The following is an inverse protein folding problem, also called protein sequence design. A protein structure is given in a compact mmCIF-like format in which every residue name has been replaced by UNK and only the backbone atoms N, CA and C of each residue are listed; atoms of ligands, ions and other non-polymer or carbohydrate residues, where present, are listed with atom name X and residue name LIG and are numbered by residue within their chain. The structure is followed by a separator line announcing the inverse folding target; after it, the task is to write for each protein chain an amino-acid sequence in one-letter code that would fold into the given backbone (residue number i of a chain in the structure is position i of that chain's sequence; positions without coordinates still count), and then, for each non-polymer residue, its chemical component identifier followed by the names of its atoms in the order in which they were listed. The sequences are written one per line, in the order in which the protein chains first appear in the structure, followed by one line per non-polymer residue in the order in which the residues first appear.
data_IF_126245835797
#
_entry.id   IF_126245835797
#
_cell.length_a   1.000
_cell.length_b   1.000
_cell.length_c   1.000
_cell.angle_alpha   90.00
_cell.angle_beta   90.00
_cell.angle_gamma   90.00
#
_symmetry.space_group_name_H-M   'P 1'
#
loop_
_entity.id
_entity.type
_entity.pdbx_description
1 polymer ?
#
# COMPACT_ATOMS: atom_id res chain seq x y z
N UNK A 1 -4.06 -18.04 -30.61
CA UNK A 1 -4.44 -17.48 -30.78
C UNK A 1 -4.10 -17.22 -30.09
N UNK A 2 -4.09 -17.43 -29.99
CA UNK A 2 -3.97 -16.75 -29.63
C UNK A 2 -3.81 -16.54 -29.01
N UNK A 3 -2.77 -16.86 -29.40
CA UNK A 3 -3.16 -16.65 -28.46
C UNK A 3 -2.28 -16.29 -28.43
N UNK A 4 -2.02 -16.57 -28.37
CA UNK A 4 -2.14 -16.42 -27.92
C UNK A 4 -1.92 -16.27 -27.59
N UNK A 5 -2.12 -16.58 -27.38
CA UNK A 5 -2.18 -16.86 -26.91
C UNK A 5 -2.46 -17.36 -26.68
N UNK A 6 -2.19 -17.19 -26.37
CA UNK A 6 -1.71 -17.02 -25.71
C UNK A 6 -1.20 -17.59 -25.09
N UNK A 7 -0.64 -17.44 -24.63
CA UNK A 7 -0.17 -16.86 -24.56
C UNK A 7 -0.13 -16.57 -23.92
N UNK A 8 0.38 -17.13 -23.72
CA UNK A 8 0.38 -16.61 -22.97
C UNK A 8 0.47 -16.60 -22.37
N UNK A 9 0.81 -16.60 -22.29
CA UNK A 9 0.51 -16.37 -21.06
C UNK A 9 0.36 -15.76 -20.93
N UNK A 10 0.39 -16.46 -20.99
CA UNK A 10 0.68 -15.56 -20.38
C UNK A 10 -0.10 -15.15 -19.45
N UNK A 11 0.37 -15.16 -19.63
CA UNK A 11 0.14 -14.66 -18.62
C UNK A 11 -0.18 -14.87 -18.21
N UNK A 12 0.11 -15.27 -17.38
CA UNK A 12 -0.86 -14.94 -16.79
C UNK A 12 -1.81 -14.87 -17.46
N UNK A 13 -1.48 -15.43 -17.37
CA UNK A 13 -2.92 -14.76 -17.40
C UNK A 13 -3.84 -15.91 -17.85
N UNK A 14 -4.23 -16.76 -17.50
CA UNK A 14 -5.11 -16.89 -18.21
C UNK A 14 -5.68 -16.72 -18.66
N UNK A 15 -4.47 -18.24 -19.13
CA UNK A 15 -5.11 -17.55 -20.09
C UNK A 15 -5.45 -17.48 -19.51
N UNK A 16 -5.26 -17.28 -18.70
CA UNK A 16 -6.37 -16.32 -17.81
C UNK A 16 -6.59 -15.35 -18.37
N UNK A 17 -7.35 -14.80 -18.04
CA UNK A 17 -8.31 -13.59 -18.11
C UNK A 17 -7.28 -12.58 -18.38
N UNK A 18 -7.30 -11.98 -19.97
CA UNK A 18 -6.85 -10.51 -19.35
C UNK A 18 -6.80 -9.49 -18.78
N UNK A 19 -5.79 -9.14 -18.35
CA UNK A 19 -6.29 -8.10 -16.76
C UNK A 19 -7.23 -6.62 -17.22
N UNK A 20 -7.55 -6.66 -18.57
CA UNK A 20 -8.44 -5.77 -18.46
C UNK A 20 -10.05 -6.45 -18.84
N UNK A 21 -10.32 -7.45 -18.79
CA UNK A 21 -11.41 -8.35 -18.37
C UNK A 21 -11.36 -8.64 -16.86
N UNK A 22 -10.65 -8.56 -15.96
CA UNK A 22 -10.94 -8.39 -14.53
C UNK A 22 -11.35 -7.75 -14.14
N UNK A 23 -12.49 -7.68 -12.73
CA UNK A 23 -13.23 -7.01 -12.20
C UNK A 23 -12.36 -5.90 -11.61
N UNK A 24 -12.03 -4.53 -11.65
CA UNK A 24 -11.57 -3.65 -11.03
C UNK A 24 -10.98 -4.44 -9.95
N UNK A 25 -9.88 -4.68 -9.33
CA UNK A 25 -8.71 -4.96 -8.81
C UNK A 25 -9.50 -4.32 -7.42
N UNK A 26 -9.73 -5.15 -6.14
CA UNK A 26 -9.72 -4.75 -5.00
C UNK A 26 -8.56 -4.36 -4.21
N UNK A 27 -7.87 -3.42 -3.99
CA UNK A 27 -6.98 -2.71 -3.51
C UNK A 27 -6.57 -2.93 -2.11
N UNK A 28 -5.90 -3.34 -1.02
CA UNK A 28 -5.72 -3.75 0.42
C UNK A 28 -4.77 -2.55 0.58
N UNK A 29 -4.82 -1.77 1.41
CA UNK A 29 -3.76 -1.30 1.76
C UNK A 29 -3.68 -1.04 3.48
N UNK A 30 -2.53 -0.62 3.62
CA UNK A 30 -2.54 -0.26 5.23
C UNK A 30 -2.15 1.04 5.75
N UNK A 31 -2.75 1.84 6.61
CA UNK A 31 -2.96 2.88 6.58
C UNK A 31 -2.40 2.76 8.24
N UNK A 32 -1.49 4.17 8.87
CA UNK A 32 -0.65 3.75 10.40
C UNK A 32 -0.78 5.49 10.57
N UNK A 33 -1.31 5.70 12.06
CA UNK A 33 -0.27 7.27 12.47
C UNK A 33 0.46 6.98 13.47
N UNK A 34 1.16 7.24 13.86
CA UNK A 34 2.29 7.34 14.91
C UNK A 34 2.10 8.52 15.78
N UNK A 35 2.39 8.80 16.99
CA UNK A 35 3.05 9.27 18.24
C UNK A 35 4.38 10.11 17.97
N UNK A 36 4.38 11.30 17.63
CA UNK A 36 5.74 11.44 17.22
C UNK A 36 6.58 11.78 18.34
N UNK A 37 6.08 11.90 19.33
CA UNK A 37 6.84 11.99 20.56
C UNK A 37 7.28 10.47 21.02
N UNK A 38 6.18 9.84 20.89
CA UNK A 38 6.52 8.48 21.65
C UNK A 38 7.91 7.98 20.38
N UNK A 39 7.73 8.26 19.13
CA UNK A 39 8.32 7.99 17.99
C UNK A 39 9.66 8.22 18.69
N UNK A 40 10.00 9.68 18.81
CA UNK A 40 11.47 10.03 19.29
C UNK A 40 11.74 9.85 20.48
N UNK A 41 11.01 8.89 21.57
CA UNK A 41 11.12 8.44 22.50
C UNK A 41 11.89 6.89 22.58
N UNK A 42 11.05 6.19 21.69
CA UNK A 42 11.69 4.58 21.41
C UNK A 42 12.59 4.87 20.27
N UNK A 43 12.29 5.61 19.14
CA UNK A 43 13.18 5.21 18.01
C UNK A 43 14.41 6.49 18.31
N UNK A 44 14.40 7.04 18.45
CA UNK A 44 15.16 8.56 18.85
C UNK A 44 15.15 9.85 17.51
N UNK A 45 16.32 10.41 17.74
CA UNK A 45 16.25 11.28 16.48
C UNK A 45 17.56 11.47 15.63
N UNK A 46 17.50 11.39 14.42
CA UNK A 46 16.07 11.79 13.71
C UNK A 46 15.60 10.50 13.43
N UNK A 47 14.34 10.90 14.10
CA UNK A 47 13.00 10.01 13.81
C UNK A 47 12.23 9.85 12.22
N UNK A 48 12.71 10.55 11.41
CA UNK A 48 11.89 10.44 10.17
C UNK A 48 13.14 8.90 9.25
N UNK A 49 14.20 8.39 10.12
CA UNK A 49 14.38 7.55 9.41
C UNK A 49 13.51 6.39 9.87
N UNK A 50 12.89 6.30 10.70
CA UNK A 50 11.80 5.08 11.18
C UNK A 50 11.06 4.94 10.55
N UNK A 51 10.14 5.71 9.56
CA UNK A 51 9.82 5.38 8.03
C UNK A 51 10.54 4.86 7.19
N UNK A 52 11.43 5.06 7.15
CA UNK A 52 12.04 4.11 6.17
C UNK A 52 12.14 2.89 6.52
N UNK A 53 12.47 2.59 7.79
CA UNK A 53 12.09 0.69 8.08
C UNK A 53 10.81 0.66 7.72
N UNK A 54 9.97 1.28 8.21
CA UNK A 54 8.65 0.60 8.43
C UNK A 54 8.17 0.38 6.68
N UNK A 55 9.04 1.26 5.78
CA UNK A 55 8.77 0.99 4.07
C UNK A 55 9.32 -0.28 3.98
N UNK A 56 10.88 -0.05 4.07
CA UNK A 56 11.21 -1.58 3.77
C UNK A 56 10.63 -3.09 4.44
N UNK A 57 10.31 -3.61 5.78
CA UNK A 57 9.34 -4.45 6.11
C UNK A 57 7.94 -4.29 5.11
N UNK A 58 7.38 -2.94 4.92
CA UNK A 58 6.27 -3.35 4.02
C UNK A 58 6.53 -3.73 3.05
N UNK A 59 7.33 -3.40 2.17
CA UNK A 59 7.61 -3.36 0.52
C UNK A 59 8.28 -4.99 0.61
N UNK A 60 8.89 -5.62 1.69
CA UNK A 60 8.39 -7.32 1.70
C UNK A 60 7.43 -7.97 1.93
N UNK A 61 6.22 -7.36 1.88
CA UNK A 61 5.34 -8.02 1.80
C UNK A 61 4.39 -7.74 1.29
N UNK A 62 4.66 -6.73 -0.20
CA UNK A 62 4.28 -6.90 -1.15
C UNK A 62 3.50 -4.82 -1.56
N UNK A 63 4.15 -4.75 -0.83
CA UNK A 63 3.24 -2.83 0.13
C UNK A 63 4.20 -1.54 -0.77
N UNK A 64 3.25 -1.05 -1.54
CA UNK A 64 4.33 0.31 -1.91
C UNK A 64 3.55 1.51 -1.24
N UNK A 65 4.38 2.07 -0.67
CA UNK A 65 4.46 3.44 -0.37
C UNK A 65 3.54 4.49 -1.53
N UNK A 66 2.46 4.79 -1.06
CA UNK A 66 1.26 5.93 -1.50
C UNK A 66 1.93 7.69 -1.23
N UNK A 67 1.47 7.17 -0.12
CA UNK A 67 1.68 8.89 0.25
C UNK A 67 1.77 9.17 2.19
N UNK A 68 2.52 9.73 2.37
CA UNK A 68 2.15 9.81 3.89
C UNK A 68 2.59 8.53 4.72
N UNK A 69 1.45 7.80 5.65
CA UNK A 69 1.31 6.68 6.10
C UNK A 69 0.30 5.75 5.49
N UNK A 70 0.67 6.17 4.19
CA UNK A 70 -0.56 4.92 3.54
C UNK A 70 0.30 4.43 2.04
N UNK A 71 0.10 2.76 2.51
CA UNK A 71 0.78 1.88 1.73
C UNK A 71 -0.43 0.79 0.90
N UNK A 72 -0.22 0.61 -0.50
CA UNK A 72 -1.30 0.08 -1.42
C UNK A 72 -0.38 -1.33 -1.66
N UNK A 73 -1.28 -2.13 -1.30
CA UNK A 73 -0.82 -3.78 -1.92
C UNK A 73 -0.86 -3.80 -3.34
N UNK A 74 0.19 -4.98 -3.96
CA UNK A 74 -0.05 -5.04 -5.40
C UNK A 74 -1.73 -6.59 -5.90
N UNK A 75 -1.60 -6.58 -6.93
CA UNK A 75 -2.87 -7.45 -7.38
C UNK A 75 -2.65 -8.31 -6.43
N UNK A 76 -1.68 -9.08 -5.69
CA UNK A 76 -1.94 -10.69 -5.26
C UNK A 76 -1.85 -10.64 -3.58
N UNK A 77 -2.31 -9.19 -2.82
CA UNK A 77 -2.62 -8.55 -1.76
C UNK A 77 -3.66 -9.02 -1.49
N UNK A 78 -3.81 -9.84 -0.45
CA UNK A 78 -5.04 -9.78 0.86
C UNK A 78 -5.36 -9.44 2.20
N UNK A 79 -6.44 -9.43 2.50
CA UNK A 79 -6.72 -9.38 3.80
C UNK A 79 -5.58 -9.75 4.66
N UNK A 80 -5.38 -11.16 4.61
CA UNK A 80 -4.30 -12.18 5.07
C UNK A 80 -2.88 -11.66 5.43
N UNK A 81 -2.26 -11.42 4.24
CA UNK A 81 -1.01 -10.85 3.76
C UNK A 81 -0.94 -9.37 4.64
N UNK A 82 -1.86 -8.32 4.76
CA UNK A 82 -1.83 -7.20 5.87
C UNK A 82 -1.95 -7.73 7.03
N UNK A 83 -2.55 -8.98 7.78
CA UNK A 83 -2.38 -9.04 9.18
C UNK A 83 -0.95 -9.53 9.15
N UNK A 84 -0.40 -9.92 8.14
CA UNK A 84 0.99 -10.79 8.62
C UNK A 84 1.66 -9.69 8.66
N UNK A 85 1.98 -8.66 7.50
CA UNK A 85 2.83 -7.30 7.53
C UNK A 85 2.63 -6.63 8.55
N UNK A 86 1.28 -6.36 8.99
CA UNK A 86 1.30 -5.49 10.67
C UNK A 86 2.15 -6.75 11.87
N UNK A 87 1.87 -7.74 11.52
CA UNK A 87 2.80 -8.60 12.67
C UNK A 87 4.01 -8.26 12.23
N UNK A 88 4.74 -8.11 11.85
CA UNK A 88 6.07 -8.18 10.84
C UNK A 88 6.40 -7.05 11.17
N UNK A 89 5.74 -5.56 11.33
CA UNK A 89 6.37 -4.71 11.70
C UNK A 89 6.40 -4.77 13.11
N UNK A 90 5.90 -5.34 13.84
CA UNK A 90 5.85 -5.15 15.48
C UNK A 90 7.15 -6.16 15.56
N UNK A 91 7.33 -7.29 15.24
CA UNK A 91 8.20 -8.45 15.52
C UNK A 91 9.78 -7.34 14.78
N UNK A 92 9.54 -7.07 13.73
CA UNK A 92 11.06 -6.77 12.97
C UNK A 92 11.47 -5.33 13.87
N UNK A 93 10.51 -4.81 14.31
CA UNK A 93 10.81 -2.99 14.54
C UNK A 93 10.20 -2.86 16.10
N UNK A 94 11.23 -3.16 17.17
CA UNK A 94 11.36 -3.12 18.41
C UNK A 94 10.24 -2.09 19.13
N UNK A 95 10.54 -1.01 18.33
CA UNK A 95 10.04 0.42 19.00
C UNK A 95 8.67 0.52 17.97
N UNK A 96 8.09 -0.08 17.40
CA UNK A 96 7.24 0.23 16.71
C UNK A 96 5.78 0.14 17.37
N UNK A 97 5.50 -1.08 17.56
CA UNK A 97 4.43 -1.05 18.72
C UNK A 97 4.23 -0.35 19.57
N UNK A 98 4.82 0.43 20.60
CA UNK A 98 5.10 1.40 21.30
C UNK A 98 4.85 2.73 20.92
N UNK A 99 5.07 2.80 19.32
CA UNK A 99 4.94 4.53 18.72
C UNK A 99 3.68 4.71 17.72
N UNK A 100 3.55 3.24 17.63
CA UNK A 100 2.18 3.59 16.45
C UNK A 100 0.95 3.68 17.44
N UNK A 101 0.10 4.71 17.02
CA UNK A 101 -0.92 5.07 17.34
C UNK A 101 -2.68 4.42 16.99
N UNK A 102 -2.49 4.17 15.79
CA UNK A 102 -3.30 3.77 15.07
C UNK A 102 -2.72 2.65 13.75
N UNK A 103 -3.55 1.24 13.04
CA UNK A 103 -3.10 1.38 11.89
C UNK A 103 -4.06 0.51 11.80
N UNK A 104 -4.50 0.66 9.94
CA UNK A 104 -6.06 0.46 9.68
C UNK A 104 -5.46 -0.63 8.69
N UNK A 105 -6.27 -1.90 8.20
CA UNK A 105 -6.34 -2.52 7.16
C UNK A 105 -7.59 -1.57 5.81
N UNK A 106 -7.64 -1.27 4.94
CA UNK A 106 -8.11 -0.25 4.44
C UNK A 106 -8.65 -1.87 2.96
N UNK A 107 -9.84 -2.13 2.71
CA UNK A 107 -10.35 -2.43 1.33
C UNK A 107 -10.76 -1.57 0.49
N UNK A 108 -10.08 -1.27 -0.39
CA UNK A 108 -10.10 -0.19 -1.78
C UNK A 108 -11.47 -0.96 -3.28
N UNK A 109 -12.16 -0.44 -2.95
CA UNK A 109 -13.12 -1.20 -3.83
C UNK A 109 -13.02 -0.09 -5.50
N UNK A 110 -13.08 1.12 -5.55
CA UNK A 110 -12.77 1.72 -6.87
C UNK A 110 -11.88 3.21 -5.90
N UNK A 111 -10.81 3.36 -6.61
CA UNK A 111 -9.93 4.54 -6.67
C UNK A 111 -9.49 5.28 -7.45
N UNK A 112 -10.19 7.08 -7.52
CA UNK A 112 -10.05 7.96 -8.66
C UNK A 112 -9.29 8.76 -8.32
N UNK A 113 -8.94 9.35 -9.46
CA UNK A 113 -7.46 10.04 -9.20
C UNK A 113 -7.92 11.86 -9.08
N UNK A 114 -8.13 12.70 -8.30
CA UNK A 114 -8.66 13.81 -8.14
C UNK A 114 -7.64 14.86 -8.42
N UNK A 115 -6.75 14.77 -8.68
CA UNK A 115 -5.69 15.80 -9.18
C UNK A 115 -6.34 16.38 -10.84
N UNK A 116 -6.87 15.62 -11.70
CA UNK A 116 -7.47 16.62 -12.85
C UNK A 116 -8.44 17.30 -12.64
N UNK A 117 -9.52 16.87 -11.61
CA UNK A 117 -10.35 18.12 -11.12
C UNK A 117 -9.59 19.15 -10.23
N UNK A 118 -8.57 18.82 -9.45
CA UNK A 118 -8.33 19.93 -8.88
C UNK A 118 -7.38 20.96 -9.87
N UNK A 119 -6.58 20.86 -10.65
CA UNK A 119 -6.36 21.40 -11.39
C UNK A 119 -7.23 22.38 -12.36
N UNK A 120 -8.22 21.60 -12.99
CA UNK A 120 -9.28 22.33 -13.23
C UNK A 120 -10.09 23.65 -12.73
N UNK A 121 -9.92 23.24 -11.75
CA UNK A 121 -10.51 24.47 -10.58
C UNK A 121 -9.58 25.26 -10.41
N UNK A 122 -8.51 25.25 -10.38
CA UNK A 122 -7.28 26.50 -10.19
C UNK A 122 -7.13 27.11 -11.16
N UNK A 123 -6.70 25.94 -12.02
CA UNK A 123 -6.78 26.78 -13.27
C UNK A 123 -8.13 28.41 -13.70
N UNK A 124 -9.18 27.59 -12.78
CA UNK A 124 -9.81 29.23 -13.22
C UNK A 124 -10.45 29.21 -14.41
N UNK A 125 -10.25 28.39 -15.42
CA UNK A 125 -10.90 28.84 -16.41
C UNK A 125 -12.09 29.12 -16.84
N UNK A 126 -12.37 29.83 -17.16
CA UNK A 126 -14.02 30.22 -17.32
C UNK A 126 -14.15 28.68 -18.96
#
# INVERSE_FOLDING_TARGET
MAASLLTSPQSSVRPGLPKSFRRPSTVYAIAFDTDIEQLRTNYGDPYNNAYLEIRRVLQRHGFAWQQGSVYFGGDEIDAVTCVLAAQDLARSLPWFASSVRDIRMLRIEELNDLMAAVQQAAGGSP
#
